data_IF_673599613177
#
_entry.id   IF_673599613177
#
_cell.length_a   1.000
_cell.length_b   1.000
_cell.length_c   1.000
_cell.angle_alpha   90.00
_cell.angle_beta   90.00
_cell.angle_gamma   90.00
#
_symmetry.space_group_name_H-M   'P 1'
#
loop_
_entity.id
_entity.type
_entity.pdbx_description
1 polymer ?
#
# COMPACT_ATOMS: atom_id res chain seq x y z
N UNK A 1 46.65 -20.27 -8.92
CA UNK A 1 45.30 -19.98 -9.97
C UNK A 1 44.58 -18.63 -10.02
N UNK A 2 44.10 -18.52 -8.76
CA UNK A 2 43.29 -16.61 -8.79
C UNK A 2 43.70 -16.25 -9.47
N UNK A 3 45.32 -15.24 -9.60
CA UNK A 3 45.49 -14.47 -9.92
C UNK A 3 45.61 -14.59 -11.76
N UNK A 4 45.54 -16.14 -11.96
CA UNK A 4 45.12 -16.53 -13.72
C UNK A 4 44.08 -16.15 -13.66
N UNK A 5 43.17 -16.65 -13.09
CA UNK A 5 41.56 -16.09 -13.85
C UNK A 5 41.18 -14.54 -13.78
N UNK A 6 41.97 -13.72 -12.89
CA UNK A 6 41.48 -11.94 -13.00
C UNK A 6 42.36 -11.97 -14.34
N UNK A 7 43.36 -12.54 -14.78
CA UNK A 7 43.80 -11.90 -15.66
C UNK A 7 43.02 -12.54 -17.02
N UNK A 8 42.70 -13.29 -16.90
CA UNK A 8 41.41 -14.37 -18.13
C UNK A 8 40.68 -13.17 -18.45
N UNK A 9 39.95 -13.30 -17.17
CA UNK A 9 38.47 -12.18 -17.35
C UNK A 9 39.02 -10.37 -18.05
N UNK A 10 40.11 -10.00 -17.30
CA UNK A 10 40.36 -9.05 -17.78
C UNK A 10 40.95 -8.86 -19.49
N UNK A 11 41.78 -9.98 -20.02
CA UNK A 11 41.71 -9.78 -21.39
C UNK A 11 40.67 -10.41 -22.41
N UNK A 12 39.48 -10.94 -21.64
CA UNK A 12 38.33 -11.20 -22.43
C UNK A 12 37.64 -10.03 -22.29
N UNK A 13 37.20 -9.02 -21.34
CA UNK A 13 36.99 -7.50 -21.37
C UNK A 13 37.72 -6.71 -21.85
N UNK A 14 39.34 -6.93 -22.01
CA UNK A 14 39.87 -5.81 -23.58
C UNK A 14 39.53 -6.49 -24.46
N UNK A 15 39.94 -7.96 -24.86
CA UNK A 15 39.23 -8.50 -26.37
C UNK A 15 38.34 -7.90 -26.74
N UNK A 16 37.04 -7.99 -25.91
CA UNK A 16 35.75 -7.74 -26.29
C UNK A 16 35.55 -6.08 -26.46
N UNK A 17 36.90 -5.27 -25.56
CA UNK A 17 36.62 -3.80 -25.43
C UNK A 17 37.49 -3.49 -27.29
N UNK A 18 38.44 -4.36 -27.22
CA UNK A 18 39.18 -3.95 -28.79
C UNK A 18 38.83 -4.02 -29.85
N UNK A 19 37.55 -5.19 -29.80
CA UNK A 19 35.83 -5.46 -31.29
C UNK A 19 35.48 -4.37 -31.47
N UNK A 20 35.14 -3.45 -29.85
CA UNK A 20 34.26 -2.13 -29.92
C UNK A 20 35.32 -1.26 -30.83
N UNK A 21 36.06 -1.04 -31.29
CA UNK A 21 36.77 -0.21 -32.22
C UNK A 21 36.49 -0.16 -33.65
N UNK A 22 35.80 -1.00 -34.03
CA UNK A 22 35.22 -0.99 -35.66
C UNK A 22 34.07 -0.57 -35.64
N UNK A 23 33.34 0.86 -35.72
CA UNK A 23 32.33 1.53 -35.93
C UNK A 23 31.05 1.31 -36.94
N UNK A 24 31.16 -0.53 -37.22
CA UNK A 24 29.92 -0.65 -38.23
C UNK A 24 29.11 -2.35 -37.86
N UNK A 25 29.76 -2.89 -36.71
CA UNK A 25 28.71 -3.89 -36.82
C UNK A 25 28.76 -4.93 -35.33
N UNK A 26 28.90 -4.11 -34.32
CA UNK A 26 28.98 -4.76 -32.63
C UNK A 26 27.80 -5.21 -32.45
N UNK A 27 27.24 -6.18 -32.67
CA UNK A 27 25.92 -7.02 -32.62
C UNK A 27 26.07 -7.19 -31.03
N UNK A 28 25.56 -6.19 -30.19
CA UNK A 28 25.39 -6.09 -28.65
C UNK A 28 24.46 -7.35 -28.64
N UNK A 29 24.86 -8.49 -27.45
CA UNK A 29 23.62 -9.40 -27.30
C UNK A 29 22.83 -9.17 -26.22
N UNK A 30 21.25 -9.04 -26.56
CA UNK A 30 20.68 -8.81 -25.73
C UNK A 30 20.90 -8.89 -24.52
N UNK A 31 20.66 -10.33 -24.24
CA UNK A 31 21.28 -11.07 -22.76
C UNK A 31 22.38 -11.01 -21.72
N UNK A 32 23.52 -10.24 -22.35
CA UNK A 32 24.52 -9.66 -22.14
C UNK A 32 23.95 -7.94 -20.92
N UNK A 33 23.22 -7.44 -22.03
CA UNK A 33 22.65 -6.50 -21.17
C UNK A 33 21.81 -6.58 -20.21
N UNK A 34 20.65 -7.72 -20.52
CA UNK A 34 20.16 -8.07 -19.20
C UNK A 34 20.76 -8.33 -18.24
N UNK A 35 21.78 -9.50 -18.15
CA UNK A 35 22.71 -9.78 -17.03
C UNK A 35 22.90 -8.60 -16.59
N UNK A 36 23.61 -7.53 -17.42
CA UNK A 36 24.80 -6.57 -16.62
C UNK A 36 22.93 -5.36 -15.94
N UNK A 37 21.51 -5.85 -15.92
CA UNK A 37 20.61 -5.33 -15.32
C UNK A 37 20.81 -5.47 -14.01
N UNK A 38 20.44 -6.76 -14.08
CA UNK A 38 20.19 -8.46 -12.94
C UNK A 38 21.66 -8.11 -11.92
N UNK A 39 22.76 -8.14 -12.47
CA UNK A 39 23.75 -8.06 -11.69
C UNK A 39 24.07 -6.47 -10.96
N UNK A 40 23.35 -5.96 -11.38
CA UNK A 40 23.57 -4.10 -11.23
C UNK A 40 24.58 -3.66 -11.48
N UNK A 41 25.25 -4.25 -12.72
CA UNK A 41 27.10 -3.79 -13.52
C UNK A 41 26.28 -2.45 -14.55
N UNK A 42 26.07 -1.26 -13.45
CA UNK A 42 26.41 -0.25 -13.99
C UNK A 42 27.62 0.27 -15.49
N UNK A 43 28.80 0.33 -15.10
CA UNK A 43 29.94 0.36 -15.91
C UNK A 43 29.59 -0.46 -17.31
N UNK A 44 28.99 -1.56 -17.35
CA UNK A 44 29.05 -2.78 -18.59
C UNK A 44 27.45 -1.91 -18.63
N UNK A 45 26.60 -2.02 -18.48
CA UNK A 45 25.84 -1.30 -18.94
C UNK A 45 26.05 -0.02 -20.07
N UNK A 46 26.72 0.79 -19.10
CA UNK A 46 27.17 1.77 -19.86
C UNK A 46 27.87 2.35 -21.33
N UNK A 47 28.61 0.79 -20.94
CA UNK A 47 28.94 0.45 -22.26
C UNK A 47 27.96 0.07 -23.55
N UNK A 48 26.88 -0.50 -23.38
CA UNK A 48 26.21 -1.04 -24.09
C UNK A 48 25.17 0.23 -24.54
N UNK A 49 24.53 1.90 -23.72
CA UNK A 49 24.21 2.25 -23.87
C UNK A 49 25.50 3.28 -25.02
N UNK A 50 26.65 3.46 -24.11
CA UNK A 50 27.55 4.34 -25.65
C UNK A 50 27.77 3.72 -27.24
N UNK A 51 27.46 2.54 -27.38
CA UNK A 51 26.84 2.16 -28.39
C UNK A 51 25.89 2.02 -29.15
N UNK A 52 24.35 3.21 -28.04
CA UNK A 52 23.34 2.87 -28.74
C UNK A 52 22.41 2.60 -28.61
N UNK A 53 22.85 1.14 -27.62
CA UNK A 53 21.44 0.39 -27.17
C UNK A 53 20.35 0.90 -26.55
N UNK A 54 19.36 0.97 -27.12
CA UNK A 54 17.74 1.08 -26.78
C UNK A 54 17.27 1.22 -25.22
N UNK A 55 17.42 2.24 -24.46
CA UNK A 55 16.67 2.01 -23.00
C UNK A 55 15.25 1.37 -23.14
N UNK A 56 15.22 1.61 -24.24
CA UNK A 56 13.21 1.05 -24.13
C UNK A 56 13.14 -0.66 -24.52
N UNK A 57 15.07 -0.85 -24.68
CA UNK A 57 14.08 -2.63 -24.96
C UNK A 57 13.89 -3.56 -24.05
N UNK A 58 13.17 -4.57 -24.15
CA UNK A 58 12.73 -5.47 -23.31
C UNK A 58 13.06 -7.06 -23.82
N UNK A 59 12.76 -7.40 -23.06
CA UNK A 59 13.06 -9.20 -22.87
C UNK A 59 11.61 -10.06 -22.29
N UNK A 60 11.25 -10.59 -23.05
CA UNK A 60 10.24 -11.92 -22.55
C UNK A 60 8.73 -10.78 -22.10
N UNK A 61 8.51 -9.35 -22.75
CA UNK A 61 7.35 -8.57 -22.52
C UNK A 61 7.68 -7.51 -21.16
N UNK A 62 9.11 -7.69 -20.72
CA UNK A 62 9.75 -7.05 -19.43
C UNK A 62 10.65 -6.22 -19.91
N UNK A 63 10.31 -4.54 -19.86
CA UNK A 63 11.13 -3.67 -19.90
C UNK A 63 13.18 -3.76 -19.17
N UNK A 64 13.76 -2.95 -19.57
CA UNK A 64 15.05 -2.77 -18.71
C UNK A 64 14.83 -2.32 -16.75
N UNK A 65 13.88 -1.34 -17.26
CA UNK A 65 13.23 -0.44 -16.00
C UNK A 65 12.38 -1.75 -15.40
N UNK A 66 11.94 -2.31 -15.46
CA UNK A 66 11.01 -3.70 -14.70
C UNK A 66 12.23 -4.68 -14.26
N UNK A 67 13.39 -5.21 -15.03
CA UNK A 67 14.22 -5.78 -14.95
C UNK A 67 14.80 -5.27 -13.98
N UNK A 68 15.48 -4.43 -13.65
CA UNK A 68 15.96 -3.68 -12.44
C UNK A 68 15.24 -3.19 -11.51
N UNK A 69 14.31 -2.92 -11.09
CA UNK A 69 13.57 -2.50 -10.47
C UNK A 69 13.30 -4.25 -9.36
N UNK A 70 12.71 -5.18 -10.11
CA UNK A 70 13.26 -7.26 -9.61
C UNK A 70 14.08 -7.34 -8.99
N UNK A 71 15.32 -6.71 -9.72
CA UNK A 71 16.06 -7.29 -8.96
C UNK A 71 17.02 -6.34 -7.51
N UNK A 72 16.33 -4.85 -7.77
CA UNK A 72 16.83 -3.90 -7.05
C UNK A 72 18.20 -3.53 -7.26
N UNK A 73 18.08 -3.36 -8.51
CA UNK A 73 19.67 -2.95 -9.22
C UNK A 73 19.83 -1.33 -9.38
N UNK A 74 19.98 -0.78 -7.99
CA UNK A 74 19.77 0.68 -7.47
C UNK A 74 20.39 1.41 -8.44
N UNK A 75 21.60 1.14 -9.11
CA UNK A 75 22.76 2.30 -9.78
C UNK A 75 22.52 1.99 -11.28
N UNK A 76 22.10 0.85 -12.08
CA UNK A 76 21.40 0.64 -13.41
C UNK A 76 20.02 1.38 -12.97
N UNK A 77 19.37 1.30 -12.37
CA UNK A 77 17.70 2.30 -12.04
C UNK A 77 18.13 3.94 -11.92
N UNK A 78 18.99 3.96 -11.71
CA UNK A 78 19.71 5.64 -11.90
C UNK A 78 19.82 5.72 -13.22
N UNK A 79 20.85 4.96 -13.27
CA UNK A 79 21.04 5.31 -15.27
C UNK A 79 19.78 5.24 -16.34
N UNK A 80 19.31 4.33 -15.70
CA UNK A 80 17.80 3.87 -16.92
C UNK A 80 16.84 4.81 -16.66
N UNK A 81 16.84 5.37 -15.37
CA UNK A 81 15.49 6.49 -15.09
C UNK A 81 15.97 8.33 -15.76
N UNK A 82 17.60 8.27 -15.55
CA UNK A 82 18.44 9.45 -16.25
C UNK A 82 18.00 9.42 -17.60
N UNK A 83 17.96 8.31 -18.43
CA UNK A 83 17.86 8.27 -19.84
C UNK A 83 16.58 8.03 -20.45
N UNK A 84 15.70 8.26 -19.46
CA UNK A 84 14.07 8.28 -20.20
C UNK A 84 13.59 7.05 -20.35
N UNK A 85 13.58 5.92 -19.35
CA UNK A 85 13.06 4.96 -19.33
C UNK A 85 11.30 4.98 -19.03
N UNK A 86 10.43 4.51 -19.81
CA UNK A 86 9.02 5.15 -19.69
C UNK A 86 8.96 4.37 -18.44
N UNK A 87 8.15 5.33 -17.47
CA UNK A 87 7.31 4.68 -16.54
C UNK A 87 6.31 3.90 -15.92
N UNK A 88 5.31 4.17 -16.98
CA UNK A 88 4.39 3.66 -17.11
C UNK A 88 3.67 2.41 -18.20
N UNK A 89 4.85 1.85 -18.23
CA UNK A 89 4.75 0.43 -18.69
C UNK A 89 3.60 -0.24 -17.87
N UNK A 90 2.38 -0.96 -18.41
CA UNK A 90 1.36 -1.48 -17.94
C UNK A 90 1.76 -3.60 -18.25
N UNK A 91 1.53 -3.79 -17.59
CA UNK A 91 1.45 -5.25 -17.30
C UNK A 91 0.44 -6.02 -17.84
N UNK A 92 0.15 -7.29 -17.53
CA UNK A 92 -1.30 -7.84 -17.67
C UNK A 92 -1.83 -7.77 -16.65
N UNK A 93 -1.94 -7.30 -15.35
CA UNK A 93 -2.72 -6.94 -14.43
C UNK A 93 -3.03 -5.55 -14.67
N UNK A 94 -2.17 -4.35 -15.24
CA UNK A 94 -2.74 -3.02 -15.17
C UNK A 94 -1.88 -2.19 -14.29
N UNK A 95 -0.87 -2.96 -13.92
CA UNK A 95 0.13 -2.47 -13.22
C UNK A 95 1.04 -2.42 -13.50
N UNK A 96 1.98 -0.42 -13.12
CA UNK A 96 3.06 -0.24 -13.33
C UNK A 96 4.12 -0.70 -12.86
N UNK A 97 5.37 -0.38 -13.30
CA UNK A 97 6.83 -0.53 -12.09
C UNK A 97 6.67 0.06 -10.86
N UNK A 98 6.02 1.15 -10.39
CA UNK A 98 6.13 1.49 -8.75
C UNK A 98 5.69 0.17 -8.27
N UNK A 99 4.67 -0.54 -8.61
CA UNK A 99 4.02 -1.49 -8.01
C UNK A 99 5.00 -2.68 -7.43
N UNK A 100 5.56 -2.76 -8.38
CA UNK A 100 6.99 -4.04 -8.08
C UNK A 100 7.91 -3.67 -7.40
N UNK A 101 8.61 -2.63 -6.90
CA UNK A 101 9.55 -2.15 -6.11
C UNK A 101 9.74 -2.90 -4.75
N UNK A 102 10.67 -3.12 -4.50
CA UNK A 102 11.49 -4.03 -3.45
C UNK A 102 11.83 -3.52 -2.60
N UNK A 103 12.70 -2.06 -2.98
CA UNK A 103 13.28 -1.42 -1.68
C UNK A 103 11.97 0.15 -2.02
N UNK A 104 12.32 0.61 -0.25
CA UNK A 104 12.16 2.08 -0.10
C UNK A 104 12.83 3.05 -1.22
N UNK A 105 14.25 2.62 -1.59
CA UNK A 105 15.54 3.39 -2.34
C UNK A 105 14.72 3.54 -3.64
N UNK A 106 14.26 2.26 -4.02
CA UNK A 106 13.74 2.04 -5.42
C UNK A 106 12.41 2.67 -5.65
N UNK A 107 12.00 2.95 -4.26
CA UNK A 107 10.39 3.47 -4.97
C UNK A 107 10.56 5.04 -4.69
N UNK A 108 11.54 5.63 -3.97
CA UNK A 108 11.86 6.75 -3.66
C UNK A 108 12.38 7.50 -5.31
N UNK A 109 13.57 6.66 -6.16
CA UNK A 109 14.38 6.92 -7.39
C UNK A 109 12.60 7.01 -8.42
N UNK A 110 11.92 6.21 -8.40
CA UNK A 110 10.58 6.18 -9.31
C UNK A 110 10.12 7.35 -9.15
N UNK A 111 9.59 7.73 -8.07
CA UNK A 111 8.46 8.81 -7.19
C UNK A 111 9.31 10.09 -8.38
N UNK A 112 11.22 10.40 -7.86
CA UNK A 112 11.50 11.52 -8.12
C UNK A 112 11.65 11.35 -9.64
N UNK A 113 11.34 10.75 -10.41
CA UNK A 113 11.77 10.34 -11.56
C UNK A 113 10.41 10.61 -12.46
N UNK A 114 9.08 10.97 -11.44
CA UNK A 114 7.67 11.19 -11.99
C UNK A 114 6.97 10.07 -12.16
N UNK A 115 7.11 9.06 -11.63
CA UNK A 115 6.48 7.90 -11.60
C UNK A 115 4.82 8.28 -11.54
N UNK A 116 3.83 7.55 -11.87
CA UNK A 116 2.31 7.87 -11.29
C UNK A 116 1.80 6.86 -9.99
N UNK A 117 1.89 7.85 -8.80
CA UNK A 117 1.91 7.51 -7.52
C UNK A 117 0.33 7.04 -7.42
N UNK A 118 -0.68 7.54 -8.16
CA UNK A 118 -1.95 7.60 -8.11
C UNK A 118 -2.31 6.34 -9.48
N UNK A 119 -1.14 5.59 -10.48
CA UNK A 119 -2.17 4.83 -10.87
C UNK A 119 -2.77 3.67 -10.09
N UNK A 120 -4.32 3.11 -10.98
CA UNK A 120 -4.66 2.02 -11.51
C UNK A 120 -4.37 0.97 -11.44
N UNK A 121 -5.00 -0.45 -11.10
CA UNK A 121 -4.14 -1.52 -11.45
C UNK A 121 -5.72 -2.18 -12.30
N UNK A 122 -6.04 -3.47 -12.61
CA UNK A 122 -7.21 -3.61 -13.72
C UNK A 122 -8.29 -4.01 -12.46
N UNK A 123 -8.35 -3.54 -11.71
CA UNK A 123 -9.38 -4.02 -10.42
C UNK A 123 -9.20 -2.62 -9.54
N UNK A 124 -8.75 -1.28 -10.20
CA UNK A 124 -9.00 -0.35 -9.57
C UNK A 124 -8.48 -0.09 -8.21
N UNK A 125 -7.13 -1.03 -7.99
CA UNK A 125 -6.62 -0.61 -6.77
C UNK A 125 -5.59 0.20 -6.75
N UNK A 126 -5.33 1.22 -5.94
CA UNK A 126 -4.82 2.57 -6.56
C UNK A 126 -3.14 1.50 -6.08
N UNK A 127 -1.67 2.26 -5.98
CA UNK A 127 -0.49 2.10 -5.78
C UNK A 127 -0.44 2.06 -3.77
N UNK A 128 -1.59 2.97 -3.43
CA UNK A 128 -0.99 3.00 -2.18
C UNK A 128 -1.79 1.96 -1.79
N UNK A 129 -3.29 1.64 -1.80
CA UNK A 129 -3.98 0.52 -1.41
C UNK A 129 -3.23 -0.74 -1.46
N UNK A 130 -2.76 -1.31 -2.64
CA UNK A 130 -1.95 -2.17 -2.95
C UNK A 130 -0.46 -2.31 -1.57
N UNK A 131 0.03 -1.09 -2.01
CA UNK A 131 1.05 -1.18 -0.48
C UNK A 131 0.45 -1.41 0.64
N UNK A 132 -0.43 -1.02 1.33
CA UNK A 132 -0.90 -1.05 2.75
C UNK A 132 -1.17 -2.71 2.63
N UNK A 133 -1.63 -3.41 2.27
CA UNK A 133 -1.80 -4.79 1.56
C UNK A 133 -0.73 -5.91 1.93
N UNK A 134 0.33 -5.05 1.11
CA UNK A 134 1.47 -6.24 0.52
C UNK A 134 2.54 -5.68 1.09
N UNK A 135 2.98 -4.63 1.10
CA UNK A 135 4.78 -3.85 1.40
C UNK A 135 4.56 -3.46 3.02
N UNK A 136 5.83 -3.47 3.88
CA UNK A 136 6.25 -2.39 4.78
C UNK A 136 5.55 -1.37 4.82
N UNK A 137 5.08 -0.70 6.13
CA UNK A 137 4.45 0.13 6.36
C UNK A 137 5.15 1.35 5.52
N UNK A 138 6.36 1.77 5.84
CA UNK A 138 6.94 2.99 5.61
C UNK A 138 7.14 3.09 4.25
N UNK A 139 6.39 2.03 2.81
CA UNK A 139 6.13 2.38 1.70
C UNK A 139 4.92 3.08 1.52
N UNK A 140 3.98 2.38 2.52
CA UNK A 140 2.71 3.66 2.30
C UNK A 140 2.23 4.86 3.01
N UNK A 141 3.34 5.43 4.13
CA UNK A 141 3.58 6.24 4.46
C UNK A 141 4.01 7.26 3.90
N UNK A 142 5.16 6.89 2.94
CA UNK A 142 6.17 7.73 1.95
C UNK A 142 4.85 7.91 1.04
N UNK A 143 4.26 7.18 0.43
CA UNK A 143 3.13 7.86 -0.42
C UNK A 143 1.93 8.50 0.09
N UNK A 144 1.55 8.44 1.43
CA UNK A 144 0.55 9.61 1.75
C UNK A 144 1.79 10.57 1.87
N UNK A 145 3.08 10.74 2.68
CA UNK A 145 3.53 12.39 2.38
C UNK A 145 3.87 12.44 0.92
N UNK A 146 3.91 12.29 -0.05
CA UNK A 146 4.21 12.33 -1.03
C UNK A 146 3.02 12.71 -1.79
N UNK A 147 1.39 12.69 -1.98
CA UNK A 147 0.90 13.11 -1.75
C UNK A 147 -0.83 12.29 -2.82
N UNK A 148 -0.02 11.03 -2.45
CA UNK A 148 -1.27 9.88 -2.80
C UNK A 148 -2.37 10.24 -2.31
N UNK A 149 -3.28 10.38 -3.57
CA UNK A 149 -5.00 10.47 -3.70
C UNK A 149 -6.17 9.12 -2.43
N UNK A 150 -6.04 9.60 -1.72
CA UNK A 150 -6.25 8.75 -0.49
C UNK A 150 -8.50 8.92 -0.98
N UNK A 151 -8.81 9.14 -1.51
CA UNK A 151 -10.38 9.16 -2.23
C UNK A 151 -10.91 8.35 -3.39
N UNK A 152 -9.62 7.55 -4.06
CA UNK A 152 -10.16 6.64 -4.84
C UNK A 152 -10.75 5.53 -4.87
N UNK A 153 -11.70 5.13 -5.36
CA UNK A 153 -12.37 3.83 -4.89
C UNK A 153 -11.87 2.89 -5.86
N UNK A 154 -11.70 1.52 -5.37
CA UNK A 154 -11.88 0.08 -6.11
C UNK A 154 -13.38 -0.15 -6.63
N UNK A 155 -13.45 -1.09 -7.08
CA UNK A 155 -15.00 -1.77 -7.08
C UNK A 155 -15.78 -1.88 -6.15
N UNK A 156 -15.56 -2.03 -4.96
CA UNK A 156 -15.84 -2.31 -3.64
C UNK A 156 -16.36 -0.93 -2.90
N UNK A 157 -16.03 -0.09 -3.92
CA UNK A 157 -16.50 1.55 -2.90
C UNK A 157 -15.33 1.68 -2.19
N UNK A 158 -13.89 1.21 -1.73
CA UNK A 158 -13.39 1.10 -0.80
C UNK A 158 -11.82 2.20 -1.61
N UNK A 159 -12.09 2.80 -0.47
CA UNK A 159 -10.89 4.24 -0.70
C UNK A 159 -9.48 3.78 -0.10
N UNK A 160 -8.11 3.87 -0.25
CA UNK A 160 -7.01 3.50 0.92
C UNK A 160 -7.43 3.03 2.32
N UNK A 161 -8.13 4.73 2.63
CA UNK A 161 -8.26 4.39 4.19
C UNK A 161 -8.89 2.75 4.63
N UNK A 162 -10.15 2.77 4.00
CA UNK A 162 -10.47 1.21 4.45
C UNK A 162 -9.69 0.50 4.57
N UNK A 163 -8.22 0.05 3.31
CA UNK A 163 -7.66 -0.91 3.77
C UNK A 163 -6.80 -0.10 5.32
N UNK A 164 -6.39 1.07 5.79
CA UNK A 164 -5.30 1.21 6.31
C UNK A 164 -5.94 0.92 7.65
N UNK A 165 -7.86 0.80 7.97
CA UNK A 165 -8.36 0.52 9.36
C UNK A 165 -8.23 -0.56 9.45
N UNK A 166 -8.20 -1.46 8.21
CA UNK A 166 -8.71 -3.11 8.35
C UNK A 166 -7.42 -3.48 8.63
N UNK A 167 -5.93 -3.24 8.02
CA UNK A 167 -4.62 -3.66 8.39
C UNK A 167 -4.58 -3.41 9.73
N UNK A 168 -5.39 -2.41 10.66
CA UNK A 168 -4.75 -1.92 12.07
C UNK A 168 -3.72 -0.86 12.31
N UNK A 169 -3.30 -0.36 11.60
CA UNK A 169 -2.67 0.29 11.24
C UNK A 169 -2.75 2.02 12.16
N UNK A 170 -2.84 1.87 12.99
CA UNK A 170 -3.00 3.26 13.50
C UNK A 170 -2.19 4.40 13.35
N UNK A 171 -1.20 4.34 13.20
CA UNK A 171 0.07 5.43 12.46
C UNK A 171 -0.40 6.11 11.18
N UNK A 172 -0.54 4.73 10.05
CA UNK A 172 -1.38 5.31 8.97
C UNK A 172 -2.85 5.68 9.18
N UNK A 173 -3.25 5.51 9.53
CA UNK A 173 -4.69 5.92 9.60
C UNK A 173 -4.50 8.07 10.80
N UNK A 174 -3.64 7.68 11.75
CA UNK A 174 -3.13 8.95 11.79
C UNK A 174 -2.79 9.98 10.90
N UNK A 175 -2.28 9.43 9.81
CA UNK A 175 -1.43 10.48 9.13
C UNK A 175 -2.38 10.51 7.59
N UNK A 176 -2.70 9.61 7.77
CA UNK A 176 -3.90 9.62 6.78
C UNK A 176 -5.28 11.12 7.05
N UNK A 177 -5.45 10.93 8.25
CA UNK A 177 -6.56 11.93 9.05
C UNK A 177 -6.17 13.26 9.16
N UNK A 178 -4.42 13.64 9.53
CA UNK A 178 -3.59 14.75 9.13
C UNK A 178 -3.71 15.39 7.75
N UNK A 179 -3.94 14.51 6.63
CA UNK A 179 -3.63 14.78 5.46
C UNK A 179 -4.76 15.04 4.63
N UNK A 180 -6.15 14.58 5.39
CA UNK A 180 -7.92 15.36 5.87
C UNK A 180 -8.26 14.13 4.67
N UNK A 181 -7.88 12.61 4.51
CA UNK A 181 -8.75 11.68 4.31
C UNK A 181 -10.06 11.45 4.64
N UNK A 182 -10.97 11.42 3.75
CA UNK A 182 -12.60 11.06 4.12
C UNK A 182 -12.73 9.89 4.83
N UNK A 183 -12.98 9.87 6.44
CA UNK A 183 -13.24 8.48 6.79
C UNK A 183 -15.19 8.19 7.26
N UNK A 184 -15.58 9.01 6.74
CA UNK A 184 -16.78 8.65 6.56
C UNK A 184 -17.72 8.25 5.15
N UNK A 185 -16.69 8.22 4.38
CA UNK A 185 -16.96 7.67 2.43
C UNK A 185 -17.49 6.42 3.01
N UNK A 186 -18.18 6.03 2.27
CA UNK A 186 -19.26 4.66 1.96
C UNK A 186 -19.11 3.62 1.20
N UNK A 187 -18.66 2.70 1.77
CA UNK A 187 -18.49 1.91 0.42
C UNK A 187 -19.90 1.55 -0.65
N UNK A 188 -19.94 0.18 -1.14
CA UNK A 188 -20.70 -0.42 -2.38
C UNK A 188 -22.02 -1.12 -1.15
N UNK A 189 -21.84 -1.12 0.38
CA UNK A 189 -22.83 -2.05 1.03
C UNK A 189 -23.55 -0.42 2.08
N UNK A 190 -22.76 0.97 1.65
CA UNK A 190 -23.19 1.50 2.84
C UNK A 190 -22.55 1.67 3.90
N UNK A 191 -20.99 0.96 4.40
CA UNK A 191 -20.37 1.41 5.64
C UNK A 191 -19.29 2.10 5.19
N UNK A 192 -19.25 2.55 5.92
CA UNK A 192 -17.68 3.30 6.61
C UNK A 192 -16.40 2.55 7.17
N UNK A 193 -15.23 3.03 6.77
CA UNK A 193 -14.51 2.26 7.45
C UNK A 193 -14.22 2.13 8.78
N UNK A 194 -14.67 2.57 10.12
CA UNK A 194 -14.71 2.19 11.03
C UNK A 194 -15.58 0.89 11.52
N UNK A 195 -16.68 0.32 10.79
CA UNK A 195 -17.34 -0.72 10.72
C UNK A 195 -16.76 -2.01 10.38
N UNK A 196 -15.09 -1.84 9.88
CA UNK A 196 -14.65 -3.11 9.48
C UNK A 196 -13.23 -3.37 10.39
N UNK A 197 -13.17 -2.59 11.41
CA UNK A 197 -11.87 -2.96 12.51
C UNK A 197 -13.15 -3.54 13.61
N UNK A 198 -12.07 -4.85 14.20
CA UNK A 198 -12.30 -5.16 15.59
C UNK A 198 -10.85 -4.63 16.31
N UNK A 199 -10.22 -3.84 16.54
CA UNK A 199 -9.12 -3.43 17.35
C UNK A 199 -9.66 -1.82 18.11
N UNK A 200 -9.78 -2.44 19.32
CA UNK A 200 -10.45 -1.56 20.72
C UNK A 200 -9.16 -0.37 20.31
N UNK A 201 -8.01 0.33 19.95
CA UNK A 201 -7.74 1.82 19.94
C UNK A 201 -7.81 1.92 18.93
N UNK A 202 -7.95 1.39 17.49
CA UNK A 202 -8.47 1.75 16.11
C UNK A 202 -10.04 2.12 16.23
N UNK A 203 -10.91 1.85 16.82
CA UNK A 203 -12.21 2.24 17.27
C UNK A 203 -11.80 3.56 18.43
N UNK A 204 -11.07 3.48 18.83
CA UNK A 204 -10.79 4.54 19.94
C UNK A 204 -10.65 5.70 19.31
N UNK A 205 -9.47 5.61 18.60
CA UNK A 205 -8.81 6.64 17.41
C UNK A 205 -10.12 7.30 16.52
N UNK A 206 -10.79 6.40 16.01
CA UNK A 206 -11.57 6.34 14.65
C UNK A 206 -12.86 7.14 15.11
N UNK A 207 -13.54 6.48 16.65
CA UNK A 207 -14.49 7.77 17.45
C UNK A 207 -13.85 9.20 17.86
N UNK A 208 -12.75 9.85 17.49
CA UNK A 208 -12.20 10.88 18.00
C UNK A 208 -12.34 12.07 16.71
N UNK A 209 -13.06 11.36 15.63
CA UNK A 209 -13.53 12.07 14.46
C UNK A 209 -14.73 12.90 14.59
N UNK A 210 -15.23 13.71 14.28
CA UNK A 210 -15.86 14.59 14.78
C UNK A 210 -17.23 14.28 13.53
N UNK A 211 -18.54 14.78 14.17
CA UNK A 211 -20.21 14.61 13.06
C UNK A 211 -19.75 13.25 12.66
N UNK A 212 -19.76 12.17 12.98
CA UNK A 212 -20.47 11.29 12.52
C UNK A 212 -22.12 11.32 12.27
N UNK A 213 -22.65 10.73 11.69
CA UNK A 213 -24.06 10.65 12.17
C UNK A 213 -24.38 9.17 12.67
N UNK A 214 -24.66 9.00 14.12
CA UNK A 214 -24.66 7.56 14.61
C UNK A 214 -26.00 6.88 14.54
N UNK A 215 -27.09 7.63 13.77
CA UNK A 215 -28.05 6.67 13.40
C UNK A 215 -28.00 6.48 12.02
N UNK A 216 -26.34 6.37 11.66
CA UNK A 216 -26.80 5.96 10.12
C UNK A 216 -26.69 4.29 9.72
N UNK A 217 -27.11 3.69 8.47
CA UNK A 217 -27.40 2.69 8.53
C UNK A 217 -26.88 2.26 6.93
N UNK A 218 -26.46 1.42 7.10
CA UNK A 218 -25.70 0.66 5.77
C UNK A 218 -27.20 -0.07 4.82
N UNK A 219 -26.77 -0.29 3.80
CA UNK A 219 -27.72 -1.42 2.79
C UNK A 219 -28.08 -2.06 3.53
N UNK A 220 -27.89 -3.00 4.10
CA UNK A 220 -29.09 -3.61 4.85
C UNK A 220 -29.93 -3.63 6.34
N UNK A 221 -29.78 -2.09 6.11
CA UNK A 221 -30.66 -1.82 7.18
C UNK A 221 -30.14 -1.49 8.58
N UNK A 222 -29.07 -2.15 8.71
CA UNK A 222 -28.35 -2.38 10.07
C UNK A 222 -27.60 -0.85 10.64
N UNK A 223 -28.05 -0.78 11.59
CA UNK A 223 -26.98 0.74 12.41
C UNK A 223 -25.94 0.53 12.78
N UNK A 224 -24.95 1.03 12.10
CA UNK A 224 -23.69 1.29 11.78
C UNK A 224 -22.85 0.91 13.89
N UNK A 225 -23.20 2.26 14.00
CA UNK A 225 -22.92 2.60 15.25
C UNK A 225 -23.90 1.57 16.69
N UNK A 226 -24.59 1.04 16.02
CA UNK A 226 -25.56 -0.34 16.86
C UNK A 226 -24.67 -1.51 16.85
N UNK A 227 -24.05 -2.01 15.75
CA UNK A 227 -23.38 -3.04 15.41
C UNK A 227 -22.22 -2.76 16.34
N UNK A 228 -21.05 -1.60 16.08
CA UNK A 228 -20.09 -1.71 16.65
C UNK A 228 -20.36 -1.18 18.00
N UNK A 229 -21.42 -0.99 18.18
CA UNK A 229 -21.31 -0.92 20.18
C UNK A 229 -22.05 -2.44 20.93
N UNK A 230 -22.83 -3.09 19.83
CA UNK A 230 -22.81 -4.17 20.43
C UNK A 230 -21.14 -5.43 20.49
N UNK A 231 -20.64 -5.38 19.32
CA UNK A 231 -19.03 -6.08 19.10
C UNK A 231 -18.21 -5.21 20.37
N UNK A 232 -18.40 -4.20 20.52
CA UNK A 232 -17.51 -3.41 21.56
C UNK A 232 -17.95 -4.40 23.06
N UNK A 233 -19.46 -4.49 23.19
CA UNK A 233 -19.97 -5.49 24.69
C UNK A 233 -19.39 -6.80 24.63
N UNK A 234 -19.08 -7.48 23.39
CA UNK A 234 -19.36 -8.96 23.36
C UNK A 234 -17.47 -9.07 23.53
N UNK A 235 -16.87 -7.89 22.73
CA UNK A 235 -15.11 -8.21 23.06
C UNK A 235 -14.86 -7.90 24.41
N UNK A 236 -15.72 -7.34 25.55
CA UNK A 236 -15.64 -6.46 26.57
C UNK A 236 -14.57 -5.06 26.59
N UNK A 237 -14.81 -4.59 25.43
CA UNK A 237 -14.30 -3.47 25.12
C UNK A 237 -15.32 -1.62 25.78
N UNK A 238 -14.44 -1.73 27.10
CA UNK A 238 -15.26 -1.18 27.93
C UNK A 238 -15.07 0.88 27.50
N UNK A 239 -13.82 0.80 26.77
CA UNK A 239 -13.60 2.25 26.75
C UNK A 239 -13.93 2.80 25.59
N UNK A 240 -14.57 1.68 24.61
CA UNK A 240 -15.45 1.84 22.95
C UNK A 240 -16.68 2.29 23.43
N UNK A 241 -17.20 1.39 24.54
CA UNK A 241 -18.77 1.69 24.63
C UNK A 241 -19.21 2.93 25.72
N UNK A 242 -17.88 3.54 26.46
CA UNK A 242 -18.14 4.57 27.36
C UNK A 242 -18.10 5.55 26.21
N UNK A 243 -16.90 5.52 25.25
CA UNK A 243 -16.95 6.37 23.98
C UNK A 243 -17.93 6.59 23.27
N UNK A 244 -18.45 5.26 22.73
CA UNK A 244 -20.12 5.63 22.53
C UNK A 244 -21.36 6.33 23.06
N UNK A 245 -21.39 6.37 24.47
CA UNK A 245 -22.31 7.00 25.26
C UNK A 245 -21.85 8.30 25.45
N UNK A 246 -20.48 8.92 25.19
CA UNK A 246 -20.63 10.20 25.42
C UNK A 246 -20.82 11.26 24.20
N UNK A 247 -20.45 10.05 22.62
CA UNK A 247 -21.11 10.74 21.32
C UNK A 247 -22.39 10.62 21.27
N UNK A 248 -23.13 9.82 22.66
CA UNK A 248 -24.56 10.11 22.36
C UNK A 248 -25.01 9.29 21.58
N UNK A 249 -24.36 7.74 21.73
CA UNK A 249 -25.43 6.69 21.03
C UNK A 249 -26.55 6.20 22.14
N UNK A 250 -27.89 5.73 21.84
CA UNK A 250 -28.80 5.26 22.63
C UNK A 250 -28.91 4.03 22.98
N UNK A 251 -28.49 3.71 24.01
CA UNK A 251 -28.51 2.02 24.34
C UNK A 251 -29.74 1.47 24.34
N UNK A 252 -30.69 2.14 24.25
CA UNK A 252 -32.06 1.43 24.09
C UNK A 252 -32.70 1.32 22.68
N UNK A 253 -31.76 1.87 21.73
CA UNK A 253 -32.18 1.55 20.03
C UNK A 253 -32.48 0.18 20.07
N UNK A 254 -33.32 -0.15 19.13
CA UNK A 254 -33.83 -1.31 18.39
C UNK A 254 -33.43 -2.36 18.76
N UNK A 255 -33.61 -2.59 20.18
CA UNK A 255 -33.40 -3.78 21.50
C UNK A 255 -31.66 -3.75 21.61
N UNK A 256 -30.91 -3.28 21.07
CA UNK A 256 -29.42 -3.23 21.27
C UNK A 256 -29.11 -2.83 22.81
N UNK A 257 -29.97 -2.35 23.54
CA UNK A 257 -30.04 -2.60 25.61
C UNK A 257 -29.90 -3.79 26.09
N UNK A 258 -31.18 -4.34 25.26
CA UNK A 258 -31.08 -5.73 25.80
C UNK A 258 -29.88 -6.89 25.45
N UNK A 259 -30.12 -6.62 24.56
CA UNK A 259 -28.81 -7.86 23.97
C UNK A 259 -27.30 -7.58 24.70
N UNK A 260 -27.58 -6.33 24.80
CA UNK A 260 -25.78 -5.73 25.60
C UNK A 260 -26.03 -6.67 26.70
N UNK A 261 -26.91 -5.87 27.57
CA UNK A 261 -26.73 -6.05 29.10
C UNK A 261 -26.88 -8.34 28.96
N UNK A 262 -27.40 -8.94 28.11
CA UNK A 262 -27.50 -10.23 28.03
C UNK A 262 -25.78 -10.80 27.65
N UNK A 263 -25.29 -10.22 26.90
CA UNK A 263 -23.90 -10.50 26.46
C UNK A 263 -22.87 -10.15 27.41
N UNK A 264 -22.83 -9.40 28.38
CA UNK A 264 -22.36 -8.48 29.46
C UNK A 264 -22.53 -9.54 30.37
N UNK A 265 -23.89 -10.11 30.73
CA UNK A 265 -23.90 -11.01 31.76
C UNK A 265 -23.25 -12.42 31.54
N UNK A 266 -23.77 -12.99 30.15
CA UNK A 266 -22.90 -14.44 29.47
C UNK A 266 -21.34 -14.58 29.73
N UNK A 267 -21.05 -13.00 29.58
CA UNK A 267 -19.60 -13.13 29.14
C UNK A 267 -19.13 -13.16 30.69
N UNK A 268 -19.58 -12.64 31.92
CA UNK A 268 -19.53 -12.64 33.30
C UNK A 268 -18.73 -10.83 33.35
N UNK A 269 -18.61 -10.42 32.88
CA UNK A 269 -17.70 -9.20 32.38
C UNK A 269 -18.90 -7.90 33.56
N UNK A 270 -18.17 -8.01 34.47
CA UNK A 270 -18.41 -6.94 35.57
C UNK A 270 -19.09 -5.32 35.65
N UNK A 271 -17.72 -5.10 35.00
CA UNK A 271 -17.27 -3.78 34.46
C UNK A 271 -18.21 -3.23 33.21
N UNK A 272 -18.55 -4.22 32.66
CA UNK A 272 -19.66 -3.82 31.46
C UNK A 272 -20.81 -3.76 31.90
N UNK A 273 -21.19 -4.54 32.57
CA UNK A 273 -22.42 -4.73 33.37
C UNK A 273 -23.25 -3.38 34.62
N UNK A 274 -21.83 -3.05 34.98
CA UNK A 274 -21.88 -1.92 36.07
C UNK A 274 -22.37 -0.47 35.21
N UNK A 275 -21.43 -0.14 33.99
CA UNK A 275 -21.63 0.20 32.96
C UNK A 275 -22.94 0.40 32.45
N UNK A 276 -23.71 -0.57 31.73
CA UNK A 276 -24.75 -0.72 30.85
C UNK A 276 -25.48 -0.34 31.81
N UNK A 277 -25.74 -0.73 33.59
CA UNK A 277 -26.80 -0.62 34.60
C UNK A 277 -27.07 1.19 34.63
N UNK A 278 -25.72 1.68 34.56
CA UNK A 278 -25.42 2.75 34.86
C UNK A 278 -26.64 4.00 33.78
N UNK A 279 -26.25 3.32 32.68
CA UNK A 279 -27.29 4.17 31.47
C UNK A 279 -28.82 3.33 31.57
N UNK A 280 -29.42 2.80 32.65
CA UNK A 280 -30.52 2.43 32.91
C UNK A 280 -30.59 0.61 32.17
N UNK A 281 -29.95 0.04 31.77
CA UNK A 281 -30.17 -1.43 31.52
C UNK A 281 -30.43 -2.58 32.45
N UNK A 282 -31.00 -2.90 31.94
CA UNK A 282 -31.39 -4.36 33.56
C UNK A 282 -30.77 -5.31 33.17
#
# INVERSE_FOLDING_TARGET
MRKLICLCMIIIIFTSCSMLKNKKNVVIAPEEVVNAVETDNSFLLNSFFSEDFPVTYSKDGKSLLMIAIENDSHNVLDMILVRGAYLEEEIEDGRTPIFYVRSSEALNKLVIAGADINKLDNKKESVISYFIKNKPFEYSEYLVIAGANLDVENDEGWTPIFDAVVSDNIKLVELMLERGGDFKKEDIYGNIPIFYTNNEDMLLKLLEIKDYNLNMRNKKNENIFGEIYLRAVENGYVNVVKKLFELGINPYYMSYGDRAISIAKEKNNLEMIELLKSKGLK
#
